data_IF_803869613514
#
_entry.id   IF_803869613514
#
_cell.length_a   1.000
_cell.length_b   1.000
_cell.length_c   1.000
_cell.angle_alpha   90.00
_cell.angle_beta   90.00
_cell.angle_gamma   90.00
#
_symmetry.space_group_name_H-M   'P 1'
#
loop_
_entity.id
_entity.type
_entity.pdbx_description
1 polymer ?
#
# COMPACT_ATOMS: atom_id res chain seq x y z
N UNK A 1 -28.81 10.13 -18.42
CA UNK A 1 -28.52 9.62 -19.10
C UNK A 1 -28.39 9.66 -20.81
N UNK A 2 -27.94 10.39 -21.58
CA UNK A 2 -28.20 10.35 -23.12
C UNK A 2 -28.19 8.32 -23.36
N UNK A 3 -29.41 8.18 -23.84
CA UNK A 3 -29.51 6.81 -24.70
C UNK A 3 -28.12 6.78 -25.91
N UNK A 4 -27.12 5.82 -26.02
CA UNK A 4 -26.79 5.53 -26.90
C UNK A 4 -26.95 4.33 -27.99
N UNK A 5 -27.23 4.68 -28.88
CA UNK A 5 -27.84 3.39 -29.63
C UNK A 5 -26.53 2.13 -29.48
N UNK A 6 -27.27 0.88 -29.96
CA UNK A 6 -26.47 -0.30 -29.54
C UNK A 6 -25.10 -0.19 -30.52
N UNK A 7 -23.93 -0.38 -30.52
CA UNK A 7 -22.65 -0.14 -31.71
C UNK A 7 -23.28 -1.55 -32.21
N UNK A 8 -22.86 -1.81 -33.01
CA UNK A 8 -23.12 -3.25 -34.10
C UNK A 8 -22.25 -4.26 -33.58
N UNK A 9 -22.60 -5.25 -33.06
CA UNK A 9 -21.92 -6.07 -32.83
C UNK A 9 -20.45 -6.92 -33.15
N UNK A 10 -19.48 -6.95 -32.91
CA UNK A 10 -18.36 -7.32 -33.48
C UNK A 10 -18.69 -8.73 -34.32
N UNK A 11 -17.59 -9.43 -35.05
CA UNK A 11 -18.04 -10.73 -35.19
C UNK A 11 -17.31 -11.12 -33.73
N UNK A 12 -17.62 -12.41 -33.39
CA UNK A 12 -17.14 -13.06 -31.99
C UNK A 12 -15.77 -13.44 -31.81
N UNK A 13 -15.16 -14.22 -33.22
CA UNK A 13 -13.94 -14.39 -33.63
C UNK A 13 -13.06 -13.43 -33.45
N UNK A 14 -13.78 -12.73 -34.19
CA UNK A 14 -12.16 -10.88 -34.27
C UNK A 14 -12.02 -10.68 -33.34
N UNK A 15 -13.84 -10.29 -32.20
CA UNK A 15 -13.44 -9.55 -30.67
C UNK A 15 -12.11 -10.57 -30.12
N UNK A 16 -13.01 -11.76 -29.92
CA UNK A 16 -12.19 -12.91 -28.83
C UNK A 16 -10.29 -12.56 -29.51
N UNK A 17 -9.99 -12.47 -30.81
CA UNK A 17 -9.14 -11.89 -31.07
C UNK A 17 -8.16 -11.25 -31.08
N UNK A 18 -9.03 -10.19 -30.90
CA UNK A 18 -8.38 -8.29 -30.40
C UNK A 18 -8.35 -8.45 -29.55
N UNK A 19 -8.87 -9.29 -28.38
CA UNK A 19 -9.16 -8.85 -27.11
C UNK A 19 -7.87 -10.24 -26.78
N UNK A 20 -7.67 -11.43 -27.16
CA UNK A 20 -6.13 -11.93 -26.99
C UNK A 20 -5.12 -11.33 -27.32
N UNK A 21 -5.08 -10.85 -28.42
CA UNK A 21 -3.57 -10.10 -28.99
C UNK A 21 -3.95 -8.56 -27.52
N UNK A 22 -4.47 -8.09 -27.31
CA UNK A 22 -4.64 -7.17 -26.46
C UNK A 22 -3.84 -7.44 -24.82
N UNK A 23 -4.52 -8.87 -24.27
CA UNK A 23 -3.74 -9.42 -23.55
C UNK A 23 -2.42 -9.61 -23.23
N UNK A 24 -2.16 -10.19 -24.91
CA UNK A 24 -0.45 -11.00 -24.82
C UNK A 24 0.52 -9.38 -24.80
N UNK A 25 -0.32 -8.41 -25.34
CA UNK A 25 0.69 -7.26 -25.47
C UNK A 25 0.94 -6.18 -23.90
N UNK A 26 -0.44 -6.79 -23.51
CA UNK A 26 -0.08 -6.08 -22.22
C UNK A 26 0.74 -7.20 -21.19
N UNK A 27 1.07 -8.33 -21.07
CA UNK A 27 1.71 -9.41 -20.74
C UNK A 27 3.27 -9.05 -20.90
N UNK A 28 3.37 -8.97 -22.47
CA UNK A 28 5.00 -8.91 -22.69
C UNK A 28 5.58 -8.29 -23.06
N UNK A 29 4.64 -6.43 -22.22
CA UNK A 29 5.33 -5.07 -21.64
C UNK A 29 5.94 -5.45 -20.26
N UNK A 30 5.32 -6.43 -19.13
CA UNK A 30 5.79 -6.71 -18.12
C UNK A 30 7.30 -7.46 -18.07
N UNK A 31 7.65 -7.17 -17.13
CA UNK A 31 9.24 -7.65 -17.00
C UNK A 31 9.00 -9.23 -16.91
N UNK A 32 9.96 -10.13 -17.25
CA UNK A 32 10.15 -11.53 -17.31
C UNK A 32 10.40 -11.83 -15.96
N UNK A 33 9.67 -12.98 -15.39
CA UNK A 33 9.64 -13.33 -14.12
C UNK A 33 10.01 -14.76 -13.94
N UNK A 34 11.23 -15.44 -13.41
CA UNK A 34 11.24 -16.66 -13.26
C UNK A 34 10.20 -17.74 -13.47
N UNK A 35 11.30 -19.09 -14.24
CA UNK A 35 10.62 -20.06 -15.05
C UNK A 35 9.32 -20.64 -13.77
N UNK A 36 9.58 -21.09 -12.48
CA UNK A 36 8.65 -21.14 -11.40
C UNK A 36 7.59 -20.29 -11.76
N UNK A 37 7.44 -19.26 -11.73
CA UNK A 37 6.39 -17.79 -11.14
C UNK A 37 5.56 -17.55 -12.68
N UNK A 38 5.75 -17.71 -13.61
CA UNK A 38 5.65 -17.70 -15.35
C UNK A 38 4.13 -17.89 -15.44
N UNK A 39 3.50 -19.02 -14.94
CA UNK A 39 2.14 -19.77 -14.98
C UNK A 39 0.94 -18.27 -14.14
N UNK A 40 1.86 -18.53 -13.06
CA UNK A 40 1.29 -17.25 -11.93
C UNK A 40 1.04 -15.79 -12.14
N UNK A 41 2.40 -15.69 -12.65
CA UNK A 41 2.53 -13.87 -12.99
C UNK A 41 1.71 -14.05 -14.71
N UNK A 42 1.30 -14.82 -15.49
CA UNK A 42 -0.08 -14.82 -16.72
C UNK A 42 -1.04 -14.76 -15.93
N UNK A 43 -1.79 -14.95 -14.63
CA UNK A 43 -3.01 -14.72 -14.05
C UNK A 43 -2.81 -13.85 -13.15
N UNK A 44 -1.86 -13.97 -12.48
CA UNK A 44 -1.79 -11.93 -11.98
C UNK A 44 -1.91 -10.76 -13.05
N UNK A 45 -1.44 -11.11 -14.21
CA UNK A 45 -1.49 -10.03 -15.38
C UNK A 45 -2.98 -9.92 -15.76
N UNK A 46 -3.51 -11.23 -15.72
CA UNK A 46 -5.16 -11.43 -16.47
C UNK A 46 -5.75 -10.51 -15.75
N UNK A 47 -5.70 -11.05 -14.00
CA UNK A 47 -6.44 -10.51 -12.82
C UNK A 47 -6.44 -8.68 -12.85
N UNK A 48 -5.10 -8.19 -13.04
CA UNK A 48 -4.79 -6.56 -13.05
C UNK A 48 -5.34 -5.88 -14.34
N UNK A 49 -4.75 -6.62 -15.34
CA UNK A 49 -5.41 -6.09 -16.94
C UNK A 49 -6.92 -6.17 -16.75
N UNK A 50 -7.65 -7.57 -16.16
CA UNK A 50 -9.10 -7.27 -16.86
C UNK A 50 -10.02 -6.26 -15.55
N UNK A 51 -9.35 -5.92 -14.68
CA UNK A 51 -9.49 -4.86 -13.68
C UNK A 51 -9.44 -3.40 -13.88
N UNK A 52 -8.76 -3.51 -15.19
CA UNK A 52 -8.48 -2.21 -15.47
C UNK A 52 -9.87 -1.43 -16.38
N UNK A 53 -10.31 0.03 -15.94
CA UNK A 53 -10.97 0.94 -17.17
C UNK A 53 -10.66 1.61 -17.26
N UNK A 54 -11.76 2.14 -18.50
CA UNK A 54 -11.38 3.79 -19.22
C UNK A 54 -11.90 4.48 -18.25
N UNK A 55 -11.49 5.73 -18.34
CA UNK A 55 -11.90 7.41 -17.84
C UNK A 55 -13.84 7.30 -18.59
N UNK A 56 -14.49 7.76 -17.55
CA UNK A 56 -15.80 7.41 -17.08
C UNK A 56 -16.42 8.02 -15.80
N UNK A 57 -17.47 8.88 -15.77
CA UNK A 57 -18.13 9.48 -14.69
C UNK A 57 -16.89 10.09 -14.18
N UNK A 58 -16.94 10.16 -12.48
CA UNK A 58 -15.78 10.53 -11.84
C UNK A 58 -14.57 9.61 -12.15
N UNK A 59 -14.49 8.46 -12.74
CA UNK A 59 -13.31 8.00 -13.32
C UNK A 59 -12.19 9.25 -14.11
N UNK A 60 -11.29 10.27 -13.61
CA UNK A 60 -11.21 11.03 -14.92
C UNK A 60 -9.71 10.59 -15.67
N UNK A 61 -9.18 9.15 -15.33
CA UNK A 61 -7.60 8.58 -15.33
C UNK A 61 -8.03 7.10 -15.97
N UNK A 62 -7.34 6.08 -16.48
CA UNK A 62 -7.43 4.75 -16.44
C UNK A 62 -7.20 4.68 -14.96
N UNK A 63 -7.96 3.33 -14.57
CA UNK A 63 -8.02 3.29 -13.11
C UNK A 63 -8.09 1.85 -13.32
N UNK A 64 -7.59 0.96 -11.73
CA UNK A 64 -7.67 -0.21 -11.39
C UNK A 64 -8.45 -1.07 -10.29
N UNK A 65 -9.29 -1.13 -10.72
CA UNK A 65 -10.60 -1.69 -9.80
C UNK A 65 -9.81 -2.66 -8.92
N UNK A 66 -10.08 -2.46 -7.52
CA UNK A 66 -9.84 -3.52 -6.72
C UNK A 66 -10.26 -5.33 -7.11
N UNK A 67 -11.30 -5.17 -7.15
CA UNK A 67 -12.04 -6.60 -8.23
C UNK A 67 -12.88 -6.32 -8.63
N UNK A 68 -13.58 -7.18 -9.54
CA UNK A 68 -14.82 -7.15 -10.71
C UNK A 68 -15.76 -8.08 -9.70
N UNK A 69 -16.22 -8.12 -8.25
CA UNK A 69 -16.99 -9.32 -7.69
C UNK A 69 -17.60 -8.02 -6.80
N UNK A 70 -16.80 -7.90 -5.48
CA UNK A 70 -17.44 -6.80 -4.71
C UNK A 70 -16.68 -5.54 -4.22
N UNK A 71 -15.18 -5.35 -5.35
CA UNK A 71 -14.68 -4.21 -4.65
C UNK A 71 -14.63 -3.60 -6.02
N UNK A 72 -15.41 -2.97 -6.83
CA UNK A 72 -15.53 -2.14 -7.79
C UNK A 72 -15.16 -0.92 -7.54
N UNK A 73 -14.45 -0.25 -6.54
CA UNK A 73 -13.99 0.80 -6.55
C UNK A 73 -12.25 0.94 -6.64
N UNK A 74 -11.61 1.80 -6.76
CA UNK A 74 -10.33 2.18 -6.50
C UNK A 74 -9.96 2.87 -4.92
N UNK A 75 -9.43 2.39 -4.17
CA UNK A 75 -8.91 3.15 -2.63
C UNK A 75 -7.75 3.86 -3.09
N UNK A 76 -8.09 4.81 -2.06
CA UNK A 76 -7.03 5.84 -1.87
C UNK A 76 -5.86 5.51 -0.96
N UNK A 77 -5.38 4.11 -0.82
CA UNK A 77 -3.99 3.44 -0.87
C UNK A 77 -3.69 2.36 -1.64
N UNK A 78 -4.81 1.35 -1.52
CA UNK A 78 -4.79 -0.12 -2.56
C UNK A 78 -3.99 0.98 -4.25
N UNK A 79 -4.51 1.15 -4.68
CA UNK A 79 -3.92 1.71 -6.22
C UNK A 79 -2.29 1.66 -6.01
N UNK A 80 -2.02 2.14 -4.55
CA UNK A 80 -0.53 2.71 -4.97
C UNK A 80 0.57 0.98 -5.28
N UNK A 81 -0.14 0.11 -4.69
CA UNK A 81 0.37 -1.26 -4.65
C UNK A 81 -0.06 -1.93 -6.33
N UNK A 82 -1.11 -1.31 -6.92
CA UNK A 82 -1.36 -1.15 -8.43
C UNK A 82 -0.65 -0.87 -9.61
N UNK A 83 -0.17 0.25 -9.19
CA UNK A 83 0.81 1.34 -9.82
C UNK A 83 2.35 0.91 -9.48
N UNK A 84 2.83 0.20 -8.48
CA UNK A 84 4.17 -0.40 -8.34
C UNK A 84 4.39 -1.43 -9.79
N UNK A 85 3.14 -2.58 -9.48
CA UNK A 85 2.82 -3.50 -10.18
C UNK A 85 3.15 -3.02 -11.65
N UNK A 86 2.95 -2.06 -12.28
CA UNK A 86 2.99 -1.58 -13.82
C UNK A 86 4.10 -1.05 -14.20
N UNK A 87 4.57 -0.06 -13.11
CA UNK A 87 5.75 0.88 -13.25
C UNK A 87 6.76 0.26 -14.46
N UNK A 88 7.51 -1.04 -14.07
CA UNK A 88 8.18 -1.56 -15.43
C UNK A 88 7.53 -1.10 -17.17
N UNK A 89 6.38 -1.99 -16.93
CA UNK A 89 5.95 -2.22 -18.41
C UNK A 89 5.00 -1.17 -19.11
N UNK A 90 4.35 -0.56 -17.87
CA UNK A 90 3.41 0.05 -18.47
C UNK A 90 3.31 1.60 -17.52
N UNK A 91 4.28 2.77 -18.04
CA UNK A 91 4.76 3.47 -16.68
C UNK A 91 3.42 4.96 -16.94
N UNK A 92 2.99 4.90 -17.93
CA UNK A 92 1.44 5.64 -18.03
C UNK A 92 0.79 5.14 -16.93
N UNK A 93 0.03 3.99 -17.41
CA UNK A 93 -0.65 3.51 -16.56
C UNK A 93 -0.59 3.48 -15.01
N UNK A 94 1.06 3.07 -15.02
CA UNK A 94 1.38 3.35 -13.73
C UNK A 94 1.41 4.80 -12.52
N UNK A 95 1.43 5.86 -13.68
CA UNK A 95 1.04 7.24 -13.02
C UNK A 95 -0.14 7.10 -12.83
N UNK A 96 -1.00 6.91 -13.91
CA UNK A 96 -2.58 7.62 -14.27
C UNK A 96 -3.12 6.61 -12.74
N UNK A 97 -2.43 5.55 -11.94
CA UNK A 97 -3.02 4.87 -11.17
C UNK A 97 -2.64 5.12 -9.78
N UNK A 98 -1.53 5.79 -9.42
CA UNK A 98 -0.85 6.09 -8.66
C UNK A 98 -2.04 7.56 -8.17
N UNK A 99 -1.69 8.99 -9.46
CA UNK A 99 -1.90 10.28 -9.40
C UNK A 99 -3.71 10.20 -8.78
N UNK A 100 -4.42 9.09 -9.30
CA UNK A 100 -6.04 9.01 -9.63
C UNK A 100 -6.78 9.91 -8.41
N UNK A 101 -6.59 9.78 -7.20
CA UNK A 101 -7.15 10.29 -6.34
C UNK A 101 -6.79 11.93 -5.84
N UNK A 102 -5.37 12.34 -6.57
CA UNK A 102 -5.51 13.65 -7.11
C UNK A 102 -6.54 14.77 -8.00
N UNK A 103 -7.34 13.93 -8.83
CA UNK A 103 -8.38 14.36 -9.50
C UNK A 103 -9.77 14.54 -8.97
N UNK A 104 -9.84 14.17 -7.49
CA UNK A 104 -10.85 14.30 -6.65
C UNK A 104 -10.26 14.85 -5.04
N UNK A 105 -8.93 15.57 -4.82
CA UNK A 105 -8.41 15.97 -3.57
C UNK A 105 -9.32 17.15 -3.41
N UNK A 106 -10.26 17.47 -2.56
CA UNK A 106 -10.79 18.85 -2.15
C UNK A 106 -9.77 20.23 -1.52
N UNK A 107 -10.50 21.01 -1.15
CA UNK A 107 -9.97 22.11 -1.09
C UNK A 107 -9.28 22.12 0.10
N UNK A 108 -9.43 21.27 1.23
CA UNK A 108 -8.33 21.28 2.34
C UNK A 108 -7.34 20.44 1.87
N UNK A 109 -7.20 19.40 1.20
CA UNK A 109 -6.60 18.65 0.82
C UNK A 109 -6.47 17.11 0.86
N UNK A 110 -7.43 16.81 1.41
CA UNK A 110 -8.22 15.46 2.27
C UNK A 110 -8.20 14.84 0.37
N UNK A 111 -7.91 13.81 0.94
CA UNK A 111 -8.11 12.36 -0.32
C UNK A 111 -9.69 11.57 -0.03
N UNK A 112 -10.60 11.41 -1.25
CA UNK A 112 -11.31 10.45 -1.14
C UNK A 112 -11.19 9.15 -0.23
N UNK A 113 -12.34 8.04 0.04
CA UNK A 113 -11.59 6.87 0.43
C UNK A 113 -11.63 6.09 -0.12
N UNK A 114 -12.72 6.24 -1.52
CA UNK A 114 -12.66 5.21 -2.59
C UNK A 114 -13.61 6.03 -3.63
N UNK A 115 -13.05 6.11 -4.88
CA UNK A 115 -13.61 6.37 -6.31
C UNK A 115 -14.54 5.21 -7.29
N UNK A 116 -15.00 5.37 -8.14
CA UNK A 116 -15.76 4.74 -8.93
C UNK A 116 -16.27 6.13 -10.36
N UNK A 117 -16.36 5.20 -11.45
CA UNK A 117 -17.38 5.85 -12.53
C UNK A 117 -18.70 6.63 -11.99
N UNK A 118 -19.27 6.23 -10.36
CA UNK A 118 -20.62 6.44 -9.91
C UNK A 118 -20.39 7.53 -8.45
N UNK A 119 -19.71 6.91 -8.27
CA UNK A 119 -19.09 7.41 -6.49
C UNK A 119 -17.99 8.09 -6.35
N UNK A 120 -17.54 8.89 -5.97
CA UNK A 120 -16.71 9.24 -4.44
C UNK A 120 -16.92 9.57 -3.53
N UNK A 121 -16.47 8.60 -2.74
CA UNK A 121 -16.68 7.82 -0.70
C UNK A 121 -15.93 9.03 -0.32
N UNK A 122 -16.33 9.55 1.15
CA UNK A 122 -16.03 10.40 1.50
C UNK A 122 -15.81 9.93 2.90
N UNK A 123 -16.27 8.82 3.24
CA UNK A 123 -16.44 7.40 4.85
C UNK A 123 -15.16 8.12 5.50
N UNK A 124 -14.15 7.00 5.10
CA UNK A 124 -12.88 7.26 5.86
C UNK A 124 -11.34 8.26 5.06
N UNK A 125 -10.71 8.82 5.82
CA UNK A 125 -9.20 9.03 5.22
C UNK A 125 -8.52 7.15 4.93
N UNK A 126 -7.52 7.09 4.27
CA UNK A 126 -6.75 5.65 3.99
C UNK A 126 -5.40 6.29 4.89
N UNK A 127 -4.52 5.28 4.69
CA UNK A 127 -3.15 5.41 5.19
C UNK A 127 -2.07 6.86 4.66
N UNK A 128 -0.96 7.34 4.46
CA UNK A 128 -0.94 8.84 3.78
C UNK A 128 0.77 7.70 3.23
N UNK A 129 0.56 6.63 2.64
CA UNK A 129 1.89 5.82 2.04
C UNK A 129 2.21 6.23 0.52
N UNK A 130 1.50 7.52 -0.35
CA UNK A 130 1.56 7.92 -1.09
C UNK A 130 2.74 8.84 -1.19
N UNK A 131 3.52 8.85 -0.37
CA UNK A 131 5.27 9.32 -0.53
C UNK A 131 5.82 8.06 -0.53
N UNK A 132 5.54 7.11 0.12
CA UNK A 132 6.45 5.72 -0.09
C UNK A 132 6.30 5.17 -1.61
N UNK A 133 5.13 5.28 -1.67
CA UNK A 133 4.71 5.08 -2.86
C UNK A 133 5.31 5.51 -4.25
N UNK A 134 5.30 6.98 -4.37
CA UNK A 134 5.90 7.67 -5.14
C UNK A 134 7.76 7.22 -4.99
N UNK A 135 8.55 7.09 -4.01
CA UNK A 135 9.63 7.25 -3.84
C UNK A 135 9.84 5.77 -4.71
N UNK A 136 9.02 4.76 -4.26
CA UNK A 136 9.42 3.29 -4.98
C UNK A 136 9.05 3.41 -6.73
N UNK A 137 8.21 4.41 -6.81
CA UNK A 137 7.92 4.26 -8.30
C UNK A 137 9.04 5.20 -9.20
N UNK A 138 9.49 5.93 -8.29
CA UNK A 138 10.94 6.92 -9.02
C UNK A 138 12.04 5.73 -8.96
N UNK A 139 12.60 5.22 -7.93
CA UNK A 139 13.17 3.97 -8.39
C UNK A 139 13.01 2.65 -9.62
N UNK A 140 11.75 2.37 -9.44
CA UNK A 140 10.97 2.03 -10.91
C UNK A 140 11.35 2.55 -12.27
N UNK A 141 10.71 3.69 -12.66
CA UNK A 141 10.57 4.06 -13.59
C UNK A 141 11.23 5.67 -13.73
N UNK A 142 11.68 6.19 -14.69
CA UNK A 142 11.63 7.71 -14.60
C UNK A 142 10.70 8.53 -14.97
N UNK A 143 11.02 9.38 -14.07
CA UNK A 143 9.42 10.75 -14.09
C UNK A 143 9.87 11.89 -14.97
N UNK A 144 9.05 12.18 -15.95
CA UNK A 144 9.19 13.02 -16.24
C UNK A 144 8.60 14.76 -15.24
N UNK A 145 9.73 15.74 -15.23
CA UNK A 145 9.41 16.68 -14.59
C UNK A 145 7.65 17.27 -14.88
N UNK A 146 6.89 16.72 -16.03
CA UNK A 146 5.80 17.27 -15.68
C UNK A 146 4.57 16.53 -14.22
N UNK A 147 5.44 15.27 -14.41
CA UNK A 147 4.97 14.18 -13.44
C UNK A 147 4.92 15.03 -12.36
N UNK A 148 6.59 15.41 -11.70
CA UNK A 148 7.41 15.75 -10.45
C UNK A 148 6.22 17.08 -9.91
N UNK A 149 5.79 17.90 -10.99
CA UNK A 149 4.45 19.44 -10.95
C UNK A 149 3.26 18.73 -10.72
N UNK A 150 3.01 17.86 -10.97
CA UNK A 150 1.83 17.19 -10.87
C UNK A 150 1.74 16.48 -9.40
N UNK A 151 2.72 16.16 -9.36
CA UNK A 151 2.80 14.68 -7.95
C UNK A 151 3.28 15.76 -6.40
N UNK A 152 3.62 17.31 -6.97
CA UNK A 152 4.63 18.22 -5.39
C UNK A 152 2.96 18.49 -4.71
N UNK A 153 2.64 19.62 -5.77
CA UNK A 153 1.19 20.02 -4.99
C UNK A 153 0.43 19.07 -4.50
N UNK A 154 -0.26 17.77 -5.18
CA UNK A 154 -1.02 16.72 -4.24
C UNK A 154 -0.50 16.69 -3.22
N UNK A 155 1.02 15.86 -3.33
CA UNK A 155 1.36 15.16 -2.15
C UNK A 155 1.64 16.34 -1.27
N UNK A 156 1.70 17.57 -1.46
CA UNK A 156 1.69 18.79 -0.42
C UNK A 156 0.42 18.85 0.39
N UNK A 157 -0.88 19.25 -0.37
CA UNK A 157 -1.71 19.08 -0.06
C UNK A 157 -1.97 18.30 1.38
N UNK A 158 -2.05 17.15 0.65
CA UNK A 158 -2.30 15.48 1.60
C UNK A 158 -1.46 15.82 2.78
N UNK A 159 -0.11 16.00 2.64
CA UNK A 159 0.26 16.40 4.00
C UNK A 159 -0.21 17.34 4.90
N UNK A 160 -0.61 18.13 4.15
CA UNK A 160 -0.88 19.35 5.24
C UNK A 160 -2.00 19.37 5.73
N UNK A 161 -2.86 18.50 5.13
CA UNK A 161 -4.33 17.73 5.70
C UNK A 161 -4.03 17.00 7.00
N UNK A 162 -2.87 16.45 7.23
CA UNK A 162 -2.43 15.41 8.13
C UNK A 162 -2.29 15.90 9.27
N UNK A 163 -1.30 17.05 8.84
CA UNK A 163 -0.83 18.03 9.85
C UNK A 163 -1.76 18.87 10.65
N UNK A 164 -2.71 19.28 9.75
CA UNK A 164 -3.83 20.17 10.46
C UNK A 164 -5.13 19.35 11.09
N UNK A 165 -5.82 18.86 10.44
CA UNK A 165 -6.58 17.84 10.69
C UNK A 165 -6.12 16.77 12.25
N UNK A 166 -5.37 16.12 11.45
CA UNK A 166 -4.97 14.81 12.17
C UNK A 166 -3.86 14.65 12.77
N UNK A 167 -3.40 15.85 13.41
CA UNK A 167 -2.46 15.96 14.42
C UNK A 167 -2.31 16.33 15.82
N UNK A 168 -1.96 15.75 17.22
CA UNK A 168 -2.43 16.12 18.34
C UNK A 168 -1.30 16.40 19.07
N UNK A 169 -0.75 17.62 19.91
CA UNK A 169 0.82 17.09 20.21
C UNK A 169 1.92 16.66 19.54
N UNK A 170 1.77 16.98 18.53
CA UNK A 170 3.09 16.29 17.51
C UNK A 170 2.62 14.75 17.30
N UNK A 171 2.32 14.12 17.68
CA UNK A 171 1.29 13.02 17.17
C UNK A 171 0.03 13.10 15.91
N UNK A 172 0.46 12.31 15.10
CA UNK A 172 -0.59 11.78 14.04
C UNK A 172 -1.66 10.77 14.27
N UNK A 173 -3.00 10.58 14.32
CA UNK A 173 -3.69 9.78 14.96
C UNK A 173 -5.15 9.20 13.80
N UNK A 174 -5.50 8.07 14.19
CA UNK A 174 -6.75 7.68 13.32
C UNK A 174 -7.68 8.39 13.98
N UNK A 175 -9.00 8.78 13.54
CA UNK A 175 -10.49 8.52 14.51
C UNK A 175 -11.17 7.34 14.09
N UNK A 176 -10.83 6.04 13.22
CA UNK A 176 -11.36 5.35 12.69
C UNK A 176 -10.58 3.95 13.16
N UNK A 177 -10.38 2.79 12.94
CA UNK A 177 -9.61 1.81 12.41
C UNK A 177 -9.94 1.67 10.76
N UNK A 178 -10.91 1.96 9.91
CA UNK A 178 -10.94 1.72 8.73
C UNK A 178 -10.17 3.03 8.17
N UNK A 179 -9.51 4.22 9.03
CA UNK A 179 -8.66 5.33 8.43
C UNK A 179 -7.20 4.31 8.18
N UNK A 180 -6.67 3.94 8.72
CA UNK A 180 -5.47 2.95 9.05
C UNK A 180 -5.30 1.95 7.93
N UNK A 181 -6.58 1.51 7.21
CA UNK A 181 -6.83 0.24 5.94
C UNK A 181 -6.53 -0.92 6.71
N UNK A 182 -5.83 -0.96 7.98
CA UNK A 182 -6.29 -2.50 8.75
C UNK A 182 -7.79 -2.32 9.88
N UNK A 183 -8.73 -2.67 9.34
CA UNK A 183 -9.81 -1.89 9.36
C UNK A 183 -10.14 -2.43 10.99
N UNK A 184 -10.06 -3.34 11.48
CA UNK A 184 -10.31 -4.31 12.26
C UNK A 184 -8.94 -4.51 13.77
N UNK A 185 -8.17 -3.89 13.32
CA UNK A 185 -6.64 -4.57 13.74
C UNK A 185 -7.24 -4.38 16.03
N UNK A 186 -6.38 -5.00 16.40
CA UNK A 186 -6.02 -4.98 18.12
C UNK A 186 -5.49 -3.60 18.38
N UNK A 187 -4.76 -3.18 16.90
CA UNK A 187 -4.00 -1.52 17.18
C UNK A 187 -5.13 -0.82 17.59
N UNK A 188 -6.40 -0.97 17.57
CA UNK A 188 -7.66 -0.06 17.64
C UNK A 188 -8.19 -0.63 19.19
N UNK A 189 -7.74 -1.78 19.43
CA UNK A 189 -8.81 -1.99 21.15
C UNK A 189 -9.60 -1.27 21.74
N UNK A 190 -8.91 0.24 21.88
CA UNK A 190 -9.34 0.94 22.67
C UNK A 190 -9.90 2.10 21.71
N UNK A 191 -10.98 2.76 22.06
CA UNK A 191 -11.87 3.71 21.62
C UNK A 191 -10.30 5.16 20.66
N UNK A 192 -10.56 5.15 19.46
CA UNK A 192 -10.13 6.19 19.00
C UNK A 192 -9.99 7.85 19.20
N UNK A 193 -9.14 8.30 19.44
CA UNK A 193 -8.35 8.70 18.47
C UNK A 193 -6.68 8.13 19.24
N UNK A 194 -6.65 6.95 18.18
CA UNK A 194 -5.05 6.00 18.47
C UNK A 194 -3.84 6.89 17.84
N UNK A 195 -3.00 7.15 18.01
CA UNK A 195 -1.44 7.38 17.03
C UNK A 195 -1.03 5.93 17.61
N UNK A 196 -1.11 5.43 16.34
CA UNK A 196 -0.22 4.55 16.26
C UNK A 196 1.67 4.38 14.79
N UNK A 197 2.56 3.76 15.68
CA UNK A 197 3.73 4.03 15.18
C UNK A 197 3.85 4.29 13.72
N UNK A 198 3.13 3.51 12.92
CA UNK A 198 3.15 3.12 11.37
C UNK A 198 2.71 4.46 10.45
N UNK A 199 1.74 5.14 11.51
CA UNK A 199 1.85 6.43 10.56
C UNK A 199 2.01 7.34 10.90
N UNK A 200 2.83 7.54 12.20
CA UNK A 200 4.26 8.24 12.03
C UNK A 200 5.53 8.44 11.14
N UNK A 201 5.49 7.30 11.06
CA UNK A 201 6.97 6.44 9.76
C UNK A 201 6.26 7.11 8.70
N UNK A 202 5.30 6.69 8.36
CA UNK A 202 4.64 7.01 6.81
C UNK A 202 4.45 8.46 6.36
N UNK A 203 4.37 9.28 7.54
CA UNK A 203 4.33 10.71 7.30
C UNK A 203 5.58 11.49 6.85
N UNK A 204 6.85 10.78 8.01
CA UNK A 204 8.59 10.70 8.29
C UNK A 204 8.11 11.00 6.66
N UNK A 205 8.33 9.28 5.80
CA UNK A 205 8.74 9.25 4.96
C UNK A 205 7.99 10.03 3.63
N UNK A 206 7.14 10.70 3.91
CA UNK A 206 6.43 11.71 2.97
C UNK A 206 7.06 13.15 2.97
N UNK A 207 7.41 13.29 3.93
CA UNK A 207 7.87 14.57 4.17
C UNK A 207 9.45 14.89 3.59
N UNK A 208 10.14 13.74 3.95
CA UNK A 208 11.33 13.53 2.88
C UNK A 208 11.12 13.60 1.61
N UNK A 209 10.22 12.62 1.27
CA UNK A 209 9.99 12.80 -0.63
C UNK A 209 9.44 14.00 -1.01
N UNK A 210 8.67 15.01 0.05
CA UNK A 210 8.76 15.96 -0.30
C UNK A 210 9.63 17.54 -0.61
N UNK A 211 11.15 16.52 0.12
CA UNK A 211 11.73 17.35 0.02
C UNK A 211 12.53 17.10 -0.50
N UNK A 212 12.66 15.74 -1.31
CA UNK A 212 13.73 15.25 -2.39
C UNK A 212 12.60 15.83 -3.57
N UNK A 213 11.35 15.92 -3.77
CA UNK A 213 10.61 16.03 -5.17
C UNK A 213 10.94 18.10 -5.40
N UNK A 214 10.63 18.64 -4.14
CA UNK A 214 11.30 20.01 -4.31
C UNK A 214 12.84 20.26 -4.34
N UNK A 215 13.50 20.01 -4.13
CA UNK A 215 14.95 19.90 -4.95
C UNK A 215 14.96 19.35 -6.08
N UNK A 216 13.99 18.66 -6.72
CA UNK A 216 14.54 18.24 -8.07
C UNK A 216 13.50 19.49 -8.66
N UNK A 217 12.48 20.04 -8.27
CA UNK A 217 11.84 21.44 -8.46
C UNK A 217 12.61 22.64 -8.60
N UNK A 218 13.51 22.40 -7.90
CA UNK A 218 14.94 23.69 -8.02
C UNK A 218 14.28 24.64 -6.95
N UNK A 219 13.47 24.12 -5.58
CA UNK A 219 12.67 24.94 -4.66
C UNK A 219 13.28 24.37 -3.42
N UNK A 220 14.73 25.44 -3.26
CA UNK A 220 15.32 25.00 -2.22
C UNK A 220 14.88 25.05 -0.61
N UNK A 221 13.81 25.84 -0.76
CA UNK A 221 13.43 27.07 0.77
C UNK A 221 12.17 25.50 0.83
N UNK A 222 11.88 25.28 0.17
CA UNK A 222 10.47 24.06 0.26
C UNK A 222 11.37 22.84 0.76
N UNK A 223 12.60 22.91 0.08
CA UNK A 223 13.19 21.26 0.68
C UNK A 223 13.33 21.59 1.79
N UNK A 224 14.22 22.61 2.57
CA UNK A 224 14.68 22.82 3.54
C UNK A 224 13.72 22.37 4.53
N UNK A 225 12.33 23.37 4.37
CA UNK A 225 10.99 22.52 4.93
C UNK A 225 10.09 22.04 5.20
N UNK A 226 10.72 20.98 4.49
CA UNK A 226 10.10 19.45 4.61
C UNK A 226 11.30 18.96 5.27
N UNK A 227 12.35 18.52 5.03
CA UNK A 227 13.82 18.15 5.57
C UNK A 227 13.35 18.62 7.50
N UNK A 228 13.22 19.81 7.53
CA UNK A 228 12.88 19.59 8.84
C UNK A 228 11.65 19.74 9.37
N UNK A 229 10.70 19.83 9.01
CA UNK A 229 9.60 19.11 9.72
C UNK A 229 9.73 17.69 9.57
N UNK A 230 10.21 16.61 8.09
CA UNK A 230 10.44 15.46 8.73
C UNK A 230 11.73 15.24 9.97
N UNK A 231 12.34 16.39 10.47
CA UNK A 231 13.45 15.94 11.44
C UNK A 231 12.62 15.68 12.73
N UNK A 232 12.21 16.99 12.51
CA UNK A 232 11.39 17.65 14.03
C UNK A 232 9.91 15.54 14.47
N UNK A 233 9.63 15.53 13.50
CA UNK A 233 8.53 14.70 13.91
C UNK A 233 9.04 13.73 13.95
N UNK A 234 10.23 13.06 13.47
CA UNK A 234 10.94 11.54 13.93
C UNK A 234 11.69 12.06 15.28
N UNK A 235 12.17 12.84 15.88
CA UNK A 235 12.57 13.12 17.14
C UNK A 235 10.98 12.99 17.86
N UNK A 236 10.04 13.55 17.75
CA UNK A 236 8.92 13.64 18.58
C UNK A 236 8.60 12.03 18.57
N UNK A 237 8.47 11.62 17.41
CA UNK A 237 8.11 9.69 17.46
C UNK A 237 8.77 8.76 17.92
N UNK A 238 10.03 8.60 17.94
CA UNK A 238 11.51 8.73 18.86
C UNK A 238 11.09 8.59 20.25
N UNK A 239 10.87 9.51 20.82
CA UNK A 239 10.41 10.05 22.14
C UNK A 239 9.38 9.44 22.54
N UNK A 240 8.19 9.50 22.29
CA UNK A 240 6.60 9.40 22.49
C UNK A 240 6.14 7.80 22.58
N UNK A 241 6.47 7.24 20.87
CA UNK A 241 6.09 5.86 20.54
C UNK A 241 6.85 4.71 20.79
N UNK A 242 7.24 4.75 21.72
CA UNK A 242 8.44 3.22 22.29
C UNK A 242 8.37 3.32 23.62
N UNK A 243 8.36 2.03 23.93
CA UNK A 243 8.58 1.24 25.28
C UNK A 243 9.50 0.43 24.92
N UNK A 244 10.36 0.24 26.25
CA UNK A 244 11.72 -0.94 25.79
C UNK A 244 11.91 -1.38 24.65
N UNK A 245 12.39 -0.29 23.72
CA UNK A 245 12.54 -0.41 22.23
C UNK A 245 11.08 -1.08 21.08
N UNK A 246 10.16 -1.11 22.01
CA UNK A 246 9.24 -1.73 21.17
C UNK A 246 8.55 -0.91 20.94
N UNK A 247 7.85 -0.38 19.61
CA UNK A 247 6.81 0.78 18.89
C UNK A 247 5.61 0.20 19.75
N UNK A 248 4.83 1.42 20.30
CA UNK A 248 3.64 1.19 21.38
C UNK A 248 2.69 2.05 20.33
N UNK A 249 1.10 1.60 20.16
CA UNK A 249 0.42 2.69 19.89
C UNK A 249 -0.66 3.08 21.10
N UNK A 250 -0.95 4.64 20.81
CA UNK A 250 -0.87 4.97 22.58
C UNK A 250 -2.53 6.16 21.89
N UNK A 251 -3.65 5.54 22.74
CA UNK A 251 -4.67 6.32 22.82
C UNK A 251 -4.72 7.87 22.97
N UNK A 252 -5.07 8.66 22.36
CA UNK A 252 -4.61 10.27 22.83
C UNK A 252 -5.62 10.81 23.85
N UNK A 253 -6.64 10.24 24.10
CA UNK A 253 -7.62 10.80 25.05
C UNK A 253 -7.39 11.04 26.30
N UNK A 254 -6.84 9.63 26.58
CA UNK A 254 -6.00 9.47 27.91
C UNK A 254 -4.66 9.02 27.98
N UNK A 255 -3.59 9.14 27.13
CA UNK A 255 -2.54 8.70 27.36
C UNK A 255 -2.11 7.38 27.33
N UNK A 256 -3.41 6.53 27.12
CA UNK A 256 -3.02 5.36 27.70
C UNK A 256 -2.16 4.72 26.43
N UNK A 257 -1.21 3.10 26.28
CA UNK A 257 -0.87 2.56 25.80
C UNK A 257 -1.74 1.40 25.08
N UNK A 258 -2.10 1.59 23.88
CA UNK A 258 -3.00 0.03 22.96
C UNK A 258 -2.03 -0.88 23.27
N UNK A 259 -2.74 -1.92 24.41
CA UNK A 259 -1.59 -3.27 24.21
C UNK A 259 -2.37 -4.10 23.59
N UNK A 260 -1.49 -4.76 22.17
CA UNK A 260 -2.57 -5.33 21.33
C UNK A 260 -0.93 -6.41 20.32
N UNK A 261 -1.18 -7.15 20.32
CA UNK A 261 -0.57 -8.50 19.56
C UNK A 261 -0.98 -8.30 17.55
N UNK A 262 -1.18 -7.25 17.22
CA UNK A 262 -0.94 -6.67 15.66
C UNK A 262 0.62 -6.69 14.98
N UNK A 263 0.36 -6.49 14.03
CA UNK A 263 2.03 -6.62 13.05
C UNK A 263 1.72 -5.21 13.04
N UNK A 264 0.36 -4.23 12.75
CA UNK A 264 0.94 -2.96 12.17
C UNK A 264 1.80 -2.08 12.38
N UNK A 265 2.15 -1.47 14.03
CA UNK A 265 3.19 -1.07 14.71
C UNK A 265 4.41 -1.26 13.93
N UNK A 266 4.81 -2.29 13.77
CA UNK A 266 5.83 -2.97 13.56
C UNK A 266 5.79 -2.44 11.81
N UNK A 267 5.48 -1.81 11.02
CA UNK A 267 5.15 -1.16 9.32
C UNK A 267 6.45 -0.06 9.81
N UNK A 268 6.84 -0.11 11.06
CA UNK A 268 8.31 1.44 11.35
C UNK A 268 9.02 1.13 10.48
N UNK A 269 9.39 -0.10 10.27
CA UNK A 269 10.43 -0.48 9.35
C UNK A 269 10.89 -0.39 8.02
N UNK A 270 9.54 0.44 7.55
CA UNK A 270 10.24 1.57 6.13
C UNK A 270 10.82 2.81 6.47
N UNK A 271 11.33 3.10 7.77
CA UNK A 271 12.25 3.94 7.94
C UNK A 271 13.63 3.45 7.66
N UNK A 272 13.63 2.54 7.53
CA UNK A 272 15.11 1.74 7.56
C UNK A 272 16.15 2.46 8.82
N UNK A 273 17.27 3.03 8.56
CA UNK A 273 18.20 3.41 9.41
C UNK A 273 18.24 4.69 10.22
N UNK A 274 16.49 5.63 9.88
CA UNK A 274 16.52 6.42 11.03
C UNK A 274 15.79 6.16 12.17
N UNK A 275 15.68 4.69 12.18
CA UNK A 275 15.66 4.39 13.38
C UNK A 275 16.59 3.60 14.27
N UNK A 276 16.62 3.81 15.66
CA UNK A 276 17.87 3.41 16.31
C UNK A 276 18.10 2.35 16.02
N UNK A 277 19.11 1.06 16.59
CA UNK A 277 20.22 0.26 15.95
C UNK A 277 19.40 -0.94 16.72
N UNK A 278 19.52 -0.33 18.17
CA UNK A 278 18.37 -1.29 19.06
C UNK A 278 16.87 -1.63 18.77
N UNK A 279 15.92 -0.62 18.29
CA UNK A 279 14.81 -0.75 18.09
C UNK A 279 15.09 -2.11 16.91
N UNK A 280 15.40 -1.14 15.48
CA UNK A 280 15.75 -2.57 14.49
C UNK A 280 15.95 -3.44 14.81
N UNK A 281 16.93 -4.01 15.20
CA UNK A 281 17.21 -5.26 15.93
C UNK A 281 16.05 -6.13 16.75
N UNK A 282 15.90 -5.17 17.35
CA UNK A 282 14.49 -6.06 18.22
C UNK A 282 13.43 -6.39 17.62
N UNK A 283 12.90 -5.38 16.79
CA UNK A 283 11.64 -5.45 15.91
C UNK A 283 12.18 -6.57 15.06
N UNK A 284 13.06 -6.58 14.18
CA UNK A 284 13.57 -7.37 13.43
C UNK A 284 13.72 -8.68 13.47
N UNK A 285 14.03 -9.16 14.83
CA UNK A 285 14.22 -10.48 15.99
C UNK A 285 12.29 -10.73 15.95
N UNK A 286 11.56 -10.14 16.31
CA UNK A 286 9.81 -10.19 16.69
C UNK A 286 9.70 -10.85 15.27
N UNK A 287 9.42 -9.56 14.41
CA UNK A 287 8.61 -10.21 13.07
C UNK A 287 9.13 -11.20 12.30
N UNK A 288 10.84 -11.50 12.34
CA UNK A 288 11.00 -12.70 11.65
C UNK A 288 10.72 -14.38 12.37
N UNK A 289 10.25 -14.17 13.78
CA UNK A 289 10.07 -15.17 14.79
C UNK A 289 8.91 -15.47 14.19
N UNK A 290 8.09 -16.90 15.21
CA UNK A 290 7.34 -17.28 14.74
C UNK A 290 5.74 -16.51 15.12
N UNK A 291 6.04 -15.22 15.82
CA UNK A 291 4.93 -14.66 16.61
C UNK A 291 4.33 -14.46 15.04
N UNK A 292 4.80 -13.66 13.87
CA UNK A 292 3.97 -13.24 12.73
C UNK A 292 4.60 -13.79 11.67
N UNK A 293 5.99 -14.20 11.56
CA UNK A 293 6.42 -14.96 10.63
C UNK A 293 5.74 -16.80 10.45
N UNK A 294 4.65 -16.62 9.79
CA UNK A 294 4.17 -17.97 9.40
C UNK A 294 4.93 -19.22 8.39
N UNK A 295 4.47 -20.01 7.88
CA UNK A 295 5.01 -21.20 6.64
C UNK A 295 4.56 -20.07 5.41
N UNK A 296 3.43 -19.14 5.44
CA UNK A 296 3.04 -18.97 4.26
C UNK A 296 3.07 -17.12 4.13
N UNK A 297 3.45 -16.22 5.53
CA UNK A 297 3.89 -14.87 5.07
C UNK A 297 3.66 -14.61 6.46
N UNK A 298 3.71 -13.18 6.28
CA UNK A 298 3.07 -12.59 7.86
C UNK A 298 1.69 -12.71 8.11
N UNK A 299 1.49 -12.96 9.54
CA UNK A 299 0.26 -12.78 9.93
C UNK A 299 0.29 -11.52 10.45
N UNK A 300 -1.36 -10.74 10.37
CA UNK A 300 -1.16 -9.36 10.46
C UNK A 300 -2.25 -9.47 12.68
N UNK A 301 -1.94 -10.34 12.81
CA UNK A 301 -2.10 -10.73 14.20
C UNK A 301 -1.69 -11.96 15.08
N UNK A 302 -0.70 -11.83 15.71
CA UNK A 302 0.00 -13.27 16.13
C UNK A 302 -0.65 -14.69 16.41
N UNK A 303 -0.82 -15.18 15.64
CA UNK A 303 -1.36 -16.99 16.12
C UNK A 303 -1.53 -16.95 17.22
N UNK A 304 -0.42 -16.81 18.45
CA UNK A 304 -0.85 -17.07 19.56
C UNK A 304 -1.90 -15.92 20.59
N UNK A 305 -2.27 -15.11 19.36
CA UNK A 305 -2.64 -14.16 20.37
C UNK A 305 -4.44 -14.56 20.84
N UNK A 306 -5.01 -14.43 21.44
CA UNK A 306 -6.01 -14.66 21.93
C UNK A 306 -7.23 -13.82 20.97
N UNK A 307 -7.10 -12.93 20.36
CA UNK A 307 -8.04 -12.42 19.04
C UNK A 307 -7.57 -12.85 18.12
N UNK A 308 -6.54 -14.07 17.67
CA UNK A 308 -6.21 -14.34 16.27
C UNK A 308 -7.37 -15.63 15.78
N UNK A 309 -7.69 -15.05 14.65
CA UNK A 309 -8.98 -15.90 13.76
C UNK A 309 -8.54 -16.03 12.32
N UNK A 310 -8.67 -17.39 12.19
CA UNK A 310 -8.27 -17.94 10.59
C UNK A 310 -8.47 -16.95 9.40
N UNK A 311 -9.89 -16.74 9.71
CA UNK A 311 -10.93 -15.55 8.52
C UNK A 311 -11.15 -14.09 9.58
N UNK A 312 -10.08 -14.17 10.15
CA UNK A 312 -10.30 -12.58 11.29
C UNK A 312 -10.31 -11.49 10.33
N UNK A 313 -10.23 -11.49 9.39
CA UNK A 313 -9.67 -10.38 8.24
C UNK A 313 -8.47 -9.36 8.78
N UNK A 314 -8.58 -8.41 9.31
CA UNK A 314 -7.13 -8.05 9.89
C UNK A 314 -6.75 -8.40 11.25
N UNK A 315 -7.32 -9.65 11.70
CA UNK A 315 -6.81 -10.05 13.19
C UNK A 315 -6.44 -11.83 12.84
N UNK A 316 -5.34 -12.19 11.82
CA UNK A 316 -4.67 -12.87 11.84
C UNK A 316 -4.53 -13.31 10.13
N UNK A 317 -4.84 -13.37 9.11
CA UNK A 317 -4.57 -13.43 7.69
C UNK A 317 -3.41 -12.58 7.43
N UNK A 318 -2.94 -13.03 6.47
CA UNK A 318 -1.73 -12.68 5.61
C UNK A 318 -2.51 -11.72 4.85
N UNK A 319 -1.75 -10.68 4.32
CA UNK A 319 -2.26 -9.44 3.56
C UNK A 319 -1.19 -9.23 2.75
N UNK A 320 -1.70 -8.51 1.42
CA UNK A 320 -0.15 -8.51 0.06
C UNK A 320 0.30 -6.93 0.54
N UNK A 321 -0.67 -5.96 1.04
CA UNK A 321 -0.01 -4.51 1.38
C UNK A 321 0.66 -4.52 2.79
N UNK A 322 0.35 -5.11 3.68
CA UNK A 322 1.04 -5.92 4.87
C UNK A 322 2.42 -6.30 4.16
N UNK A 323 2.22 -7.16 3.33
CA UNK A 323 3.63 -8.26 3.37
C UNK A 323 4.88 -6.86 2.35
N UNK A 324 3.84 -6.33 1.45
CA UNK A 324 5.09 -5.38 0.42
C UNK A 324 5.47 -4.42 1.75
N UNK A 325 4.84 -3.56 2.33
CA UNK A 325 5.43 -2.75 3.51
C UNK A 325 6.56 -3.27 4.59
N UNK A 326 6.39 -4.26 4.84
CA UNK A 326 6.87 -5.43 5.32
C UNK A 326 8.22 -5.31 5.00
N UNK A 327 8.36 -5.25 3.66
CA UNK A 327 9.54 -6.54 2.62
C UNK A 327 10.24 -5.08 2.55
N UNK A 328 9.60 -4.03 2.19
CA UNK A 328 10.57 -2.85 2.11
C UNK A 328 11.26 -2.69 3.26
N UNK A 329 10.55 -2.37 4.33
CA UNK A 329 11.47 -2.00 5.30
C UNK A 329 12.41 -2.76 5.58
N UNK A 330 12.05 -4.39 5.70
CA UNK A 330 13.22 -5.46 5.64
C UNK A 330 14.65 -4.87 5.01
N UNK A 331 14.28 -4.72 3.66
CA UNK A 331 15.70 -4.33 2.50
C UNK A 331 15.98 -3.31 3.03
N UNK A 332 15.33 -2.14 3.72
CA UNK A 332 16.07 -1.26 4.16
C UNK A 332 16.83 -1.15 5.24
N UNK A 333 16.46 -2.27 5.87
CA UNK A 333 17.37 -2.57 7.71
C UNK A 333 18.65 -3.78 6.78
N UNK A 334 18.26 -3.95 5.64
CA UNK A 334 19.90 -4.71 4.89
C UNK A 334 19.41 -6.10 5.29
N UNK A 335 17.67 -6.41 5.41
CA UNK A 335 17.66 -8.35 5.32
C UNK A 335 17.09 -8.84 4.62
N UNK A 336 18.66 -9.14 3.40
CA UNK A 336 18.15 -9.34 2.03
C UNK A 336 17.75 -11.03 2.14
N UNK A 337 18.21 -11.95 3.25
CA UNK A 337 18.07 -13.36 2.73
C UNK A 337 16.57 -13.47 3.71
N UNK A 338 16.06 -12.77 4.43
CA UNK A 338 14.71 -12.52 5.02
C UNK A 338 13.47 -12.38 4.43
N UNK A 339 14.49 -11.44 3.85
CA UNK A 339 13.18 -10.27 2.77
C UNK A 339 13.08 -11.70 1.44
N UNK A 340 13.77 -12.39 1.01
CA UNK A 340 14.14 -13.24 0.02
C UNK A 340 12.82 -14.20 0.20
N UNK A 341 13.32 -14.94 1.46
CA UNK A 341 12.15 -15.91 2.63
C UNK A 341 10.91 -15.41 2.15
N UNK A 342 10.71 -14.51 2.77
CA UNK A 342 9.49 -13.96 3.44
C UNK A 342 8.47 -13.52 1.46
N UNK A 343 9.09 -13.40 1.09
CA UNK A 343 8.78 -12.82 -0.51
C UNK A 343 8.73 -14.32 -1.36
N UNK A 344 8.95 -15.09 -0.83
CA UNK A 344 9.10 -16.63 -1.62
C UNK A 344 7.71 -17.41 -1.29
N UNK A 345 7.83 -16.92 0.52
CA UNK A 345 6.37 -17.64 0.89
C UNK A 345 5.04 -17.16 0.54
N UNK A 346 4.85 -15.82 0.26
CA UNK A 346 3.96 -15.56 0.11
C UNK A 346 3.51 -15.36 -1.74
N UNK A 347 4.63 -15.45 -2.97
CA UNK A 347 4.39 -15.76 -4.15
C UNK A 347 4.30 -17.00 -4.09
N UNK A 348 4.72 -18.22 -3.26
CA UNK A 348 4.59 -19.65 -3.77
C UNK A 348 3.11 -19.82 -3.22
N UNK A 349 2.76 -18.53 -2.20
CA UNK A 349 0.97 -19.25 -1.22
C UNK A 349 -0.07 -18.48 -2.85
N UNK A 350 0.43 -17.45 -3.20
CA UNK A 350 -0.15 -16.85 -4.09
C UNK A 350 -0.10 -18.11 -5.57
N UNK A 351 0.63 -18.55 -5.71
CA UNK A 351 0.85 -19.08 -6.62
C UNK A 351 -0.01 -20.53 -6.98
N UNK A 352 0.14 -21.58 -5.44
CA UNK A 352 -0.81 -22.05 -5.02
C UNK A 352 -2.38 -21.90 -4.72
N UNK A 353 -2.69 -21.17 -4.20
CA UNK A 353 -4.39 -20.59 -3.77
C UNK A 353 -4.87 -19.44 -4.33
N UNK A 354 -4.21 -19.09 -5.10
CA UNK A 354 -4.93 -17.99 -6.32
C UNK A 354 -4.53 -16.29 -5.69
N UNK A 355 -5.29 -15.16 -6.03
CA UNK A 355 -5.10 -14.02 -6.04
C UNK A 355 -6.34 -13.56 -5.11
N UNK A 356 -6.32 -14.44 -3.88
CA UNK A 356 -7.50 -13.96 -3.52
C UNK A 356 -7.31 -11.97 -2.26
N UNK A 357 -8.14 -11.70 -1.89
CA UNK A 357 -8.23 -10.82 -0.86
C UNK A 357 -7.09 -10.85 0.35
N UNK A 358 -7.22 -11.79 1.10
CA UNK A 358 -5.81 -12.21 1.66
C UNK A 358 -6.56 -13.34 1.82
N UNK A 359 -5.31 -13.76 2.97
CA UNK A 359 -5.27 -15.67 3.26
C UNK A 359 -4.74 -16.13 4.28
N UNK A 360 -5.67 -17.10 4.96
CA UNK A 360 -5.32 -17.69 5.96
C UNK A 360 -3.60 -17.82 6.41
N UNK A 361 -3.38 -17.53 7.61
CA UNK A 361 -1.90 -17.14 8.08
C UNK A 361 -1.39 -19.10 8.25
N UNK A 362 -2.25 -19.40 8.90
CA UNK A 362 -1.56 -21.01 9.03
C UNK A 362 -1.71 -22.22 7.89
N UNK A 363 -2.55 -22.07 6.93
CA UNK A 363 -2.79 -22.92 5.60
C UNK A 363 -2.45 -22.20 4.51
N UNK A 364 -2.64 -20.90 4.34
CA UNK A 364 -2.27 -20.31 3.16
C UNK A 364 -3.81 -20.15 2.25
N UNK A 365 -4.70 -20.66 2.54
CA UNK A 365 -5.65 -20.93 1.57
C UNK A 365 -6.66 -19.61 1.57
N UNK A 366 -6.67 -19.42 0.68
CA UNK A 366 -7.47 -17.84 0.00
C UNK A 366 -8.58 -17.73 0.75
N UNK A 367 -9.23 -16.33 1.19
CA UNK A 367 -10.23 -15.77 1.60
C UNK A 367 -10.78 -14.50 1.05
N UNK A 368 -11.56 -14.14 1.07
CA UNK A 368 -13.23 -13.74 0.53
C UNK A 368 -13.01 -13.78 -0.85
N UNK A 369 -12.43 -12.19 -1.41
CA UNK A 369 -12.73 -12.23 -3.36
C UNK A 369 -11.65 -12.56 -3.38
N UNK A 370 -11.51 -13.94 -4.13
CA UNK A 370 -10.40 -14.72 -5.00
C UNK A 370 -9.74 -14.18 -5.96
N UNK A 371 -9.97 -13.08 -6.60
CA UNK A 371 -9.17 -12.37 -7.56
C UNK A 371 -9.27 -10.48 -7.49
N UNK A 372 -8.30 -10.35 -6.79
CA UNK A 372 -7.94 -9.20 -6.19
C UNK A 372 -6.79 -8.08 -6.70
N UNK A 373 -6.41 -7.33 -7.38
CA UNK A 373 -5.67 -6.86 -7.99
C UNK A 373 -4.17 -6.28 -6.71
N UNK A 374 -4.63 -6.02 -6.02
CA UNK A 374 -3.55 -5.69 -4.80
C UNK A 374 -2.91 -6.82 -4.76
N UNK A 375 -3.09 -7.86 -4.29
CA UNK A 375 -2.60 -9.62 -4.10
C UNK A 375 -1.76 -9.78 -5.89
N UNK A 376 -2.27 -9.79 -6.94
CA UNK A 376 -1.58 -9.87 -8.53
C UNK A 376 -0.52 -8.86 -8.39
N UNK A 377 -1.01 -7.89 -7.89
CA UNK A 377 0.28 -7.17 -8.04
C UNK A 377 1.53 -6.60 -7.44
N UNK A 378 1.28 -7.41 -5.94
CA UNK A 378 2.37 -7.55 -5.14
C UNK A 378 2.75 -8.32 -5.42
N UNK A 379 2.88 -9.71 -5.44
CA UNK A 379 2.81 -10.98 -6.27
C UNK A 379 3.78 -11.07 -7.23
N UNK A 380 3.42 -10.10 -8.24
CA UNK A 380 4.44 -9.57 -9.34
C UNK A 380 5.30 -8.67 -8.89
N UNK A 381 5.37 -8.01 -7.94
CA UNK A 381 6.52 -6.94 -7.90
C UNK A 381 7.50 -7.95 -6.83
N UNK A 382 6.57 -8.95 -6.44
CA UNK A 382 7.90 -9.68 -5.19
C UNK A 382 8.41 -10.70 -6.20
N UNK A 383 7.57 -11.45 -7.33
CA UNK A 383 8.47 -11.86 -8.37
C UNK A 383 9.74 -11.49 -8.61
N UNK A 384 9.14 -10.39 -9.34
CA UNK A 384 9.91 -9.68 -10.16
C UNK A 384 11.19 -9.17 -9.33
N UNK A 385 11.03 -8.33 -8.21
CA UNK A 385 12.27 -7.87 -7.90
C UNK A 385 13.28 -8.87 -6.51
N UNK A 386 13.03 -10.09 -5.82
CA UNK A 386 13.12 -10.59 -4.52
C UNK A 386 13.06 -11.91 -5.23
N UNK A 387 12.83 -12.62 -6.44
CA UNK A 387 13.01 -13.58 -6.58
C UNK A 387 13.54 -14.05 -7.96
N UNK A 388 14.38 -13.50 -8.39
CA UNK A 388 14.86 -13.68 -9.75
C UNK A 388 16.68 -13.46 -9.50
#
# INVERSE_FOLDING_TARGET
MEWNPPRPCPDFDAARQQMNDAFRAFCDALPTLPEKYREMGTLAAYIDWSCLVRPGGFLRREGMLMSKNWKTNVWSWDHCFNALAMAKGHPDLAWDAYIIMADHQDASGRLPDSISDQHVIWNYCKPPIHGWALRRLMESMPLAPAKLEEAYPFLTRWTKWWMTYRCRDGLYYYNHGNDSGWDNSTAFSLLPPVATPELQAFMIVQMEVLSDLARQLHNESAAQYWQTEASAHLDVFLKRCFRDDLPVAIQLSTGQIVENESLLPYEILVLGDRLPESVRKKVISLVSSEKFLTAHGFATESPASPFYRDDGYWRGPIWAPSTMLMLDGLEKCGETALVKEAARRFVDMTAASGFAENFDALTGKGLRDLAYTWTASVALVLARDYLN
#
